data_IF_720466433867
#
_entry.id   IF_720466433867
#
_cell.length_a   1.000
_cell.length_b   1.000
_cell.length_c   1.000
_cell.angle_alpha   90.00
_cell.angle_beta   90.00
_cell.angle_gamma   90.00
#
_symmetry.space_group_name_H-M   'P 1'
#
loop_
_entity.id
_entity.type
_entity.pdbx_description
1 polymer ?
#
# COMPACT_ATOMS: atom_id res chain seq x y z
N UNK A 1 68.09 -97.90 -0.65
CA UNK A 1 69.71 -97.45 -0.12
C UNK A 1 70.48 -96.65 1.04
N UNK A 2 70.58 -97.85 1.52
CA UNK A 2 71.89 -98.51 1.27
C UNK A 2 72.13 -100.12 1.62
N UNK A 3 73.15 -101.30 0.61
CA UNK A 3 73.33 -102.13 0.71
C UNK A 3 74.33 -102.50 0.91
N UNK A 4 74.43 -104.17 1.42
CA UNK A 4 75.80 -104.75 1.53
C UNK A 4 76.47 -104.70 2.36
N UNK A 5 76.86 -105.86 3.38
CA UNK A 5 77.38 -106.89 2.86
C UNK A 5 77.41 -108.36 4.24
N UNK A 6 77.06 -109.14 3.43
CA UNK A 6 76.95 -110.66 4.30
C UNK A 6 78.40 -111.21 3.63
N UNK A 7 79.07 -111.26 4.29
CA UNK A 7 80.75 -112.48 3.72
C UNK A 7 80.27 -113.88 4.49
N UNK A 8 80.30 -114.60 3.05
CA UNK A 8 80.07 -116.20 3.81
C UNK A 8 81.25 -116.26 3.33
N UNK A 9 81.39 -117.81 3.74
CA UNK A 9 82.50 -118.72 3.54
C UNK A 9 84.27 -118.51 4.05
N UNK A 10 85.03 -118.84 5.22
CA UNK A 10 86.26 -118.90 5.40
C UNK A 10 85.96 -120.77 5.55
N UNK A 11 87.11 -121.66 5.02
CA UNK A 11 87.31 -123.02 4.70
C UNK A 11 87.69 -123.70 6.65
N UNK A 12 86.59 -124.52 6.60
CA UNK A 12 86.50 -125.29 7.69
C UNK A 12 87.77 -126.21 8.38
N UNK A 13 88.90 -126.51 7.46
CA UNK A 13 89.62 -127.06 7.11
C UNK A 13 90.86 -126.02 7.90
N UNK A 14 90.76 -124.95 7.49
CA UNK A 14 92.14 -123.49 7.69
C UNK A 14 91.54 -123.18 9.18
N UNK A 15 90.96 -123.49 9.79
CA UNK A 15 89.91 -123.34 11.13
C UNK A 15 90.47 -125.03 12.27
N UNK A 16 90.39 -125.79 11.46
CA UNK A 16 91.46 -126.95 12.53
C UNK A 16 92.63 -126.55 12.76
N UNK A 17 93.25 -126.20 11.54
CA UNK A 17 94.98 -125.93 11.71
C UNK A 17 95.15 -124.78 12.53
N UNK A 18 94.30 -123.74 12.15
CA UNK A 18 94.13 -122.90 13.61
C UNK A 18 94.19 -122.92 14.96
N UNK A 19 93.19 -123.86 15.17
CA UNK A 19 93.16 -124.37 16.74
C UNK A 19 94.02 -124.95 16.88
N UNK A 20 94.67 -125.93 16.38
CA UNK A 20 95.86 -127.15 16.66
C UNK A 20 97.23 -126.26 16.86
N UNK A 21 97.42 -125.46 16.33
CA UNK A 21 98.41 -124.75 16.56
C UNK A 21 98.66 -123.42 17.41
N UNK A 22 97.58 -123.15 18.16
CA UNK A 22 97.14 -122.15 19.18
C UNK A 22 96.91 -122.51 20.63
N UNK A 23 96.93 -124.05 20.56
CA UNK A 23 96.45 -124.35 22.04
C UNK A 23 97.82 -125.16 22.24
N UNK A 24 98.78 -124.51 22.51
CA UNK A 24 99.94 -124.59 23.89
C UNK A 24 99.24 -124.15 24.93
N UNK A 25 98.76 -124.99 25.18
CA UNK A 25 98.31 -125.00 26.49
C UNK A 25 99.61 -124.88 27.68
N UNK A 26 99.99 -123.59 27.95
CA UNK A 26 100.90 -123.39 28.70
C UNK A 26 100.14 -123.26 30.50
N UNK A 27 100.34 -123.91 31.04
CA UNK A 27 98.86 -123.71 32.08
C UNK A 27 100.12 -123.05 33.24
N UNK A 28 100.13 -121.29 32.88
CA UNK A 28 100.11 -120.56 34.00
C UNK A 28 99.68 -120.44 35.28
N UNK A 29 100.24 -120.56 35.97
CA UNK A 29 99.43 -120.34 37.55
C UNK A 29 98.74 -118.91 37.60
N UNK A 30 97.40 -118.88 37.53
CA UNK A 30 96.74 -118.04 37.40
C UNK A 30 96.96 -117.33 39.42
N UNK A 31 97.32 -116.11 39.77
CA UNK A 31 97.28 -116.11 41.63
C UNK A 31 96.00 -115.25 41.77
N UNK A 32 95.34 -114.94 42.61
CA UNK A 32 94.51 -114.47 43.08
C UNK A 32 94.15 -112.73 42.66
N UNK A 33 95.10 -112.45 42.51
CA UNK A 33 95.49 -111.17 41.68
C UNK A 33 94.81 -111.17 40.43
N UNK A 34 94.75 -111.92 39.67
CA UNK A 34 94.22 -112.11 38.52
C UNK A 34 93.16 -112.03 38.08
N UNK A 35 92.52 -112.58 39.08
CA UNK A 35 90.60 -113.03 39.34
C UNK A 35 90.54 -111.15 39.92
N UNK A 36 90.99 -110.94 40.76
CA UNK A 36 90.46 -109.46 41.24
C UNK A 36 90.47 -108.48 40.15
N UNK A 37 91.58 -108.34 39.23
CA UNK A 37 91.86 -107.58 38.14
C UNK A 37 90.96 -107.80 37.12
N UNK A 38 90.90 -108.88 36.75
CA UNK A 38 89.40 -109.20 35.75
C UNK A 38 87.85 -108.65 36.51
N UNK A 39 87.64 -108.87 37.57
CA UNK A 39 86.77 -108.81 38.71
C UNK A 39 86.49 -107.29 38.49
N UNK A 40 87.40 -106.59 38.87
CA UNK A 40 87.51 -104.89 39.19
C UNK A 40 87.22 -104.59 37.90
N UNK A 41 87.53 -104.89 36.42
CA UNK A 41 87.45 -104.08 35.46
C UNK A 41 86.17 -104.77 34.86
N UNK A 42 85.28 -105.96 35.42
CA UNK A 42 83.75 -105.77 34.93
C UNK A 42 83.18 -104.87 35.83
N UNK A 43 83.45 -104.95 36.96
CA UNK A 43 82.78 -104.21 38.18
C UNK A 43 82.56 -102.49 37.50
N UNK A 44 84.04 -102.22 37.44
CA UNK A 44 84.14 -101.01 36.51
C UNK A 44 83.21 -100.69 35.49
N UNK A 45 83.76 -101.24 34.38
CA UNK A 45 82.67 -101.57 33.24
C UNK A 45 81.18 -101.21 33.03
N UNK A 46 80.43 -101.93 34.12
CA UNK A 46 79.29 -102.07 34.30
C UNK A 46 78.27 -100.95 35.05
N UNK A 47 79.74 -100.48 35.88
CA UNK A 47 79.24 -99.33 36.81
C UNK A 47 79.67 -98.15 35.92
N UNK A 48 80.18 -98.03 35.06
CA UNK A 48 80.50 -96.93 34.34
C UNK A 48 79.13 -96.69 33.29
N UNK A 49 78.85 -97.93 32.66
CA UNK A 49 77.53 -97.84 31.86
C UNK A 49 75.78 -97.75 32.67
N UNK A 50 76.36 -98.25 33.64
CA UNK A 50 74.73 -98.21 34.60
C UNK A 50 74.49 -97.23 35.46
N UNK A 51 75.81 -96.38 35.74
CA UNK A 51 75.91 -94.82 36.21
C UNK A 51 75.11 -93.92 34.73
N UNK A 52 75.79 -94.37 33.45
CA UNK A 52 76.14 -93.52 32.09
C UNK A 52 74.14 -93.54 32.52
N UNK A 53 73.78 -94.83 32.34
CA UNK A 53 72.52 -95.04 31.61
C UNK A 53 71.27 -93.93 32.98
N UNK A 54 71.66 -94.30 34.24
CA UNK A 54 70.91 -93.46 35.25
C UNK A 54 71.40 -92.30 34.99
N UNK A 55 72.31 -91.52 34.25
CA UNK A 55 72.01 -90.06 34.16
C UNK A 55 71.39 -89.53 33.05
N UNK A 56 71.42 -90.42 32.05
CA UNK A 56 70.34 -90.23 30.82
C UNK A 56 69.16 -90.31 31.27
N UNK A 57 68.64 -91.19 32.27
CA UNK A 57 67.09 -91.01 32.53
C UNK A 57 66.86 -90.03 33.21
N UNK A 58 68.05 -90.06 34.28
CA UNK A 58 67.51 -88.19 35.38
C UNK A 58 67.70 -87.00 34.33
N UNK A 59 68.74 -87.06 33.41
CA UNK A 59 68.66 -85.79 32.21
C UNK A 59 67.18 -86.29 31.53
N UNK A 60 66.77 -86.87 31.20
CA UNK A 60 65.27 -87.27 30.47
C UNK A 60 64.11 -86.65 31.29
N UNK A 61 64.44 -86.95 32.47
CA UNK A 61 63.63 -86.69 33.82
C UNK A 61 63.31 -85.12 33.83
N UNK A 62 64.71 -84.18 34.21
CA UNK A 62 64.85 -83.49 34.11
C UNK A 62 64.52 -82.17 33.04
N UNK A 63 64.63 -82.90 31.54
CA UNK A 63 64.27 -82.13 30.68
C UNK A 63 62.75 -82.22 30.37
N UNK A 64 62.31 -83.64 30.51
CA UNK A 64 60.73 -83.68 30.67
C UNK A 64 59.90 -82.32 31.80
N UNK A 65 60.69 -82.47 32.79
CA UNK A 65 60.02 -82.07 33.80
C UNK A 65 60.35 -80.17 33.36
N UNK A 66 61.39 -79.90 33.25
CA UNK A 66 61.65 -78.81 32.45
C UNK A 66 60.99 -78.39 31.49
N UNK A 67 60.50 -78.93 30.46
CA UNK A 67 59.48 -78.98 29.11
C UNK A 67 58.30 -78.75 29.77
N UNK A 68 57.74 -79.33 30.94
CA UNK A 68 56.49 -79.09 31.52
C UNK A 68 56.09 -77.79 31.92
N UNK A 69 57.58 -77.58 32.96
CA UNK A 69 56.85 -76.53 33.15
C UNK A 69 57.33 -74.95 32.61
N UNK A 70 58.37 -75.08 31.55
CA UNK A 70 57.83 -74.16 30.53
C UNK A 70 56.95 -73.94 29.56
N UNK A 71 56.11 -75.43 29.68
CA UNK A 71 54.97 -75.22 28.61
C UNK A 71 53.98 -75.02 29.64
N UNK A 72 54.01 -75.14 31.14
CA UNK A 72 52.71 -74.16 32.33
C UNK A 72 53.07 -72.40 32.13
N UNK A 73 54.57 -72.45 32.16
CA UNK A 73 54.44 -70.73 32.00
C UNK A 73 54.27 -70.17 31.36
N UNK A 74 54.70 -70.95 29.79
CA UNK A 74 54.05 -70.27 28.66
C UNK A 74 52.27 -69.99 28.73
N UNK A 75 52.07 -70.80 28.91
CA UNK A 75 50.25 -70.89 29.30
C UNK A 75 49.76 -69.93 30.17
N UNK A 76 50.24 -69.77 31.49
CA UNK A 76 49.79 -68.95 32.39
C UNK A 76 50.38 -67.15 32.00
N UNK A 77 51.45 -67.33 31.33
CA UNK A 77 51.77 -65.67 30.10
C UNK A 77 51.01 -65.78 28.64
N UNK A 78 50.55 -66.98 28.76
CA UNK A 78 48.93 -66.66 27.62
C UNK A 78 47.87 -65.96 28.45
N UNK A 79 47.52 -66.45 29.52
CA UNK A 79 46.09 -66.36 30.34
C UNK A 79 46.62 -65.17 30.71
N UNK A 80 47.37 -64.41 31.37
CA UNK A 80 47.81 -63.23 31.81
C UNK A 80 47.98 -61.84 30.69
N UNK A 81 48.31 -62.26 29.48
CA UNK A 81 48.23 -61.20 28.62
C UNK A 81 46.61 -61.04 28.27
N UNK A 82 46.08 -62.28 27.92
CA UNK A 82 44.76 -62.32 27.61
C UNK A 82 43.64 -61.39 28.69
N UNK A 83 43.99 -61.68 29.54
CA UNK A 83 43.53 -61.04 31.09
C UNK A 83 43.71 -59.42 30.94
N UNK A 84 44.98 -59.33 30.63
CA UNK A 84 45.29 -57.73 30.53
C UNK A 84 44.70 -56.96 29.32
N UNK A 85 44.51 -57.68 28.24
CA UNK A 85 43.93 -57.65 26.94
C UNK A 85 42.52 -56.78 27.00
N UNK A 86 41.81 -57.85 28.11
CA UNK A 86 40.70 -57.96 28.55
C UNK A 86 40.13 -56.49 29.26
N UNK A 87 41.49 -56.47 29.99
CA UNK A 87 40.92 -55.15 30.99
C UNK A 87 41.39 -53.83 30.45
N UNK A 88 42.52 -53.78 29.42
CA UNK A 88 42.69 -52.58 28.35
C UNK A 88 41.35 -52.29 27.99
N UNK A 89 40.60 -53.26 26.64
CA UNK A 89 39.25 -53.17 26.17
C UNK A 89 38.35 -52.36 26.99
N UNK A 90 37.81 -53.14 28.35
CA UNK A 90 37.31 -53.05 28.91
C UNK A 90 36.87 -51.46 29.59
N UNK A 91 38.70 -50.97 29.68
CA UNK A 91 38.54 -49.45 29.94
C UNK A 91 38.71 -48.95 28.89
N UNK A 92 39.23 -48.24 27.57
CA UNK A 92 39.12 -48.61 26.41
C UNK A 92 37.46 -47.90 26.12
N UNK A 93 36.30 -49.27 26.85
CA UNK A 93 35.05 -49.27 26.43
C UNK A 93 34.43 -48.23 26.59
N UNK A 94 35.08 -47.74 28.24
CA UNK A 94 34.13 -46.70 29.18
C UNK A 94 34.61 -45.89 29.06
N UNK A 95 36.32 -45.81 28.44
CA UNK A 95 36.29 -43.86 28.18
C UNK A 95 35.38 -43.95 27.20
N UNK A 96 35.27 -44.69 26.08
CA UNK A 96 34.20 -44.43 24.62
C UNK A 96 32.98 -44.16 25.20
N UNK A 97 32.64 -44.42 26.02
CA UNK A 97 31.26 -44.55 26.51
C UNK A 97 31.34 -43.10 27.27
N UNK A 98 32.07 -42.79 28.05
CA UNK A 98 32.18 -41.34 28.62
C UNK A 98 32.60 -39.97 27.43
N UNK A 99 33.14 -40.41 26.88
CA UNK A 99 33.31 -39.44 25.80
C UNK A 99 31.87 -39.06 24.69
N UNK A 100 31.29 -40.25 24.89
CA UNK A 100 30.09 -40.40 23.64
C UNK A 100 29.59 -39.21 24.37
N UNK A 101 28.95 -39.94 25.91
CA UNK A 101 28.26 -39.21 26.54
C UNK A 101 28.70 -37.64 26.92
N UNK A 102 30.05 -37.29 27.00
CA UNK A 102 29.81 -35.70 26.94
C UNK A 102 29.96 -35.34 25.67
N UNK A 103 29.94 -35.81 24.57
CA UNK A 103 29.62 -35.26 23.27
C UNK A 103 27.96 -34.94 23.21
N UNK A 104 27.33 -36.06 23.61
CA UNK A 104 26.05 -35.81 23.52
C UNK A 104 25.50 -34.86 24.59
N UNK A 105 25.70 -34.36 25.50
CA UNK A 105 26.01 -33.28 26.34
C UNK A 105 25.90 -31.82 25.81
N UNK A 106 27.14 -31.73 25.01
CA UNK A 106 27.77 -30.88 24.02
C UNK A 106 26.90 -31.00 23.20
N UNK A 107 26.52 -31.35 22.64
CA UNK A 107 25.54 -31.40 21.26
C UNK A 107 24.41 -30.94 21.67
N UNK A 108 23.94 -31.23 23.04
CA UNK A 108 22.33 -30.80 23.30
C UNK A 108 22.71 -29.44 23.74
N UNK A 109 23.58 -29.19 24.78
CA UNK A 109 23.72 -27.84 24.69
C UNK A 109 23.61 -26.55 23.78
N UNK A 110 24.48 -27.24 22.74
CA UNK A 110 24.58 -26.25 21.31
C UNK A 110 23.38 -25.94 20.87
N UNK A 111 22.75 -27.10 20.28
CA UNK A 111 21.23 -27.21 20.00
C UNK A 111 20.28 -26.43 20.60
N UNK A 112 20.44 -25.81 22.27
CA UNK A 112 19.13 -25.70 22.81
C UNK A 112 19.94 -24.10 22.94
N UNK A 113 21.18 -23.44 23.15
CA UNK A 113 22.06 -22.49 23.02
C UNK A 113 21.38 -22.13 21.40
N UNK A 114 21.80 -22.61 20.13
CA UNK A 114 21.57 -22.09 18.74
C UNK A 114 19.79 -21.80 18.57
N UNK A 115 19.10 -22.70 19.59
CA UNK A 115 18.01 -22.72 18.95
C UNK A 115 17.02 -21.12 20.11
N UNK A 116 17.08 -21.21 21.22
CA UNK A 116 17.28 -19.52 21.75
C UNK A 116 17.93 -18.77 21.06
N UNK A 117 19.18 -18.54 20.25
CA UNK A 117 19.20 -17.68 19.40
C UNK A 117 18.52 -17.28 18.35
N UNK A 118 17.90 -18.51 17.72
CA UNK A 118 17.10 -18.52 16.23
C UNK A 118 15.73 -18.11 17.25
N UNK A 119 15.04 -18.14 18.10
CA UNK A 119 13.76 -17.75 18.93
C UNK A 119 13.95 -16.05 18.76
N UNK A 120 15.22 -15.42 19.18
CA UNK A 120 15.09 -14.29 19.04
C UNK A 120 15.51 -13.74 17.84
N UNK A 121 16.23 -14.10 17.39
CA UNK A 121 15.85 -13.87 15.72
C UNK A 121 14.26 -13.80 15.37
N UNK A 122 13.75 -14.44 15.08
CA UNK A 122 12.65 -14.79 15.30
C UNK A 122 11.58 -13.67 15.13
N UNK A 123 12.16 -13.32 17.06
CA UNK A 123 11.06 -12.06 17.59
C UNK A 123 11.65 -10.89 16.94
N UNK A 124 12.68 -10.67 16.87
CA UNK A 124 13.02 -9.59 16.28
C UNK A 124 12.42 -9.16 14.54
N UNK A 125 12.98 -10.04 13.76
CA UNK A 125 12.15 -10.22 12.58
C UNK A 125 10.77 -10.01 12.52
N UNK A 126 9.99 -10.46 13.39
CA UNK A 126 8.32 -9.97 13.76
C UNK A 126 8.00 -8.99 13.97
N UNK A 127 9.05 -8.32 15.07
CA UNK A 127 8.98 -7.25 15.70
C UNK A 127 9.32 -5.52 14.45
N UNK A 128 10.48 -6.10 13.70
CA UNK A 128 10.59 -5.16 12.32
C UNK A 128 9.55 -5.61 11.14
N UNK A 129 8.69 -6.59 11.16
CA UNK A 129 7.75 -6.57 9.98
C UNK A 129 6.68 -6.08 10.70
N UNK A 130 6.27 -6.07 11.52
CA UNK A 130 5.34 -4.80 12.50
C UNK A 130 5.48 -3.53 12.69
N UNK A 131 6.36 -3.47 12.76
CA UNK A 131 6.36 -2.32 12.53
C UNK A 131 6.84 -1.70 11.14
N UNK A 132 7.36 -2.41 10.32
CA UNK A 132 7.23 -2.16 8.55
C UNK A 132 5.57 -2.14 8.60
N UNK A 133 4.98 -3.00 8.89
CA UNK A 133 3.79 -2.75 8.97
C UNK A 133 2.82 -1.82 9.18
N UNK A 134 3.17 -1.06 10.20
CA UNK A 134 2.44 0.04 11.49
C UNK A 134 3.26 1.28 9.96
N UNK A 135 4.18 1.30 9.98
CA UNK A 135 4.21 2.29 8.89
C UNK A 135 3.60 2.40 7.77
N UNK A 136 4.23 1.30 7.06
CA UNK A 136 2.84 1.29 5.88
C UNK A 136 1.56 1.52 6.29
N UNK A 137 0.97 1.17 7.30
CA UNK A 137 -0.69 1.26 7.65
C UNK A 137 -0.86 3.14 8.25
N UNK A 138 0.17 3.61 8.67
CA UNK A 138 0.50 4.86 8.95
C UNK A 138 0.23 6.30 7.61
N UNK A 139 1.61 6.08 6.83
CA UNK A 139 1.81 6.17 5.36
C UNK A 139 0.40 6.41 4.49
N UNK A 140 -0.41 5.15 4.25
CA UNK A 140 -1.93 4.80 3.48
C UNK A 140 -2.84 5.50 3.83
N UNK A 141 -2.40 5.77 5.70
CA UNK A 141 -3.44 6.99 6.40
C UNK A 141 -3.41 8.46 6.18
N UNK A 142 -2.57 8.56 5.91
CA UNK A 142 -1.79 9.77 5.48
C UNK A 142 -2.28 10.39 4.33
N UNK A 143 -1.86 9.62 3.36
CA UNK A 143 -2.59 9.51 1.79
C UNK A 143 -3.40 9.56 1.72
N UNK A 144 -4.44 9.27 2.07
CA UNK A 144 -5.77 8.97 2.43
C UNK A 144 -6.30 10.18 2.58
N UNK A 145 -6.11 10.79 3.89
CA UNK A 145 -6.52 12.03 4.57
C UNK A 145 -5.86 13.25 3.65
N UNK A 146 -4.83 13.37 3.11
CA UNK A 146 -4.07 13.93 1.73
C UNK A 146 -5.91 13.90 0.55
N UNK A 147 -5.73 12.66 0.51
CA UNK A 147 -6.63 12.71 -0.79
C UNK A 147 -8.01 13.44 -0.23
N UNK A 148 -8.48 12.90 0.54
CA UNK A 148 -9.78 13.50 1.03
C UNK A 148 -9.45 15.58 1.02
N UNK A 149 -8.83 15.82 1.69
CA UNK A 149 -8.34 17.02 1.95
C UNK A 149 -8.44 17.87 0.51
N UNK A 150 -8.05 17.49 -0.44
CA UNK A 150 -7.60 17.82 -2.05
C UNK A 150 -9.39 17.79 -2.80
N UNK A 151 -9.56 16.52 -2.80
CA UNK A 151 -10.97 16.30 -2.73
C UNK A 151 -12.38 17.21 -2.05
N UNK A 152 -12.27 17.42 -1.02
CA UNK A 152 -12.83 18.70 -0.22
C UNK A 152 -12.35 19.90 -0.54
N UNK A 153 -11.14 20.18 -0.86
CA UNK A 153 -10.81 21.47 -1.11
C UNK A 153 -11.18 21.78 -3.31
N UNK A 154 -11.28 20.48 -3.67
CA UNK A 154 -11.99 20.49 -5.04
C UNK A 154 -13.28 21.18 -5.25
N UNK A 155 -13.91 20.22 -5.04
CA UNK A 155 -15.26 20.27 -4.58
C UNK A 155 -15.86 21.72 -3.74
N UNK A 156 -15.05 22.63 -2.96
CA UNK A 156 -15.25 23.64 -2.08
C UNK A 156 -15.60 24.66 -3.14
N UNK A 157 -14.28 24.65 -4.22
CA UNK A 157 -14.16 25.27 -5.07
C UNK A 157 -14.95 25.14 -6.40
N UNK A 158 -15.61 24.32 -6.82
CA UNK A 158 -16.27 24.10 -7.73
C UNK A 158 -17.58 24.62 -7.38
N UNK A 159 -18.17 23.98 -5.97
CA UNK A 159 -19.59 25.05 -5.32
C UNK A 159 -19.36 26.45 -5.23
N UNK A 160 -18.74 26.73 -4.90
CA UNK A 160 -18.15 28.34 -4.98
C UNK A 160 -18.36 29.14 -6.34
N UNK A 161 -18.21 28.20 -7.41
CA UNK A 161 -17.97 28.86 -8.80
C UNK A 161 -19.35 28.39 -9.08
N UNK A 162 -19.86 27.42 -8.96
CA UNK A 162 -21.69 27.09 -9.37
C UNK A 162 -22.45 28.11 -8.64
N UNK A 163 -22.19 28.63 -6.93
CA UNK A 163 -23.00 29.77 -6.67
C UNK A 163 -22.72 30.76 -7.20
N UNK A 164 -21.47 31.38 -8.00
CA UNK A 164 -21.42 32.42 -8.58
C UNK A 164 -22.04 32.90 -9.37
N UNK A 165 -22.05 31.36 -10.21
CA UNK A 165 -23.00 31.73 -11.29
C UNK A 165 -24.56 31.48 -11.18
N UNK A 166 -24.48 30.81 -10.26
CA UNK A 166 -26.21 30.85 -10.05
C UNK A 166 -26.40 32.28 -9.35
N UNK A 167 -25.60 32.88 -8.50
CA UNK A 167 -26.17 33.86 -8.03
C UNK A 167 -26.08 35.46 -8.76
N UNK A 168 -25.09 34.92 -10.27
CA UNK A 168 -25.30 36.11 -11.29
C UNK A 168 -26.36 35.88 -12.11
N UNK A 169 -26.68 34.87 -12.52
CA UNK A 169 -28.13 34.32 -13.14
C UNK A 169 -29.37 34.77 -12.22
N UNK A 170 -29.56 34.57 -10.90
CA UNK A 170 -30.70 35.66 -10.04
C UNK A 170 -30.43 36.53 -10.70
N UNK A 171 -29.14 37.74 -10.40
CA UNK A 171 -29.38 39.07 -10.14
C UNK A 171 -29.80 39.42 -12.00
N UNK A 172 -29.09 38.77 -12.60
CA UNK A 172 -29.84 38.90 -14.10
C UNK A 172 -31.16 38.78 -14.33
N UNK A 173 -31.80 37.92 -13.94
CA UNK A 173 -33.33 37.51 -13.90
C UNK A 173 -34.34 38.39 -13.32
N UNK A 174 -33.95 39.22 -12.25
CA UNK A 174 -33.93 39.72 -11.11
C UNK A 174 -34.14 41.43 -12.00
N UNK A 175 -32.96 41.78 -12.55
CA UNK A 175 -32.86 42.90 -13.48
C UNK A 175 -33.91 42.86 -14.68
N UNK A 176 -33.83 41.82 -15.24
CA UNK A 176 -34.73 41.45 -16.82
C UNK A 176 -35.91 41.96 -15.95
N UNK A 177 -36.89 41.18 -14.93
CA UNK A 177 -38.18 41.43 -14.34
C UNK A 177 -38.31 42.74 -13.97
N UNK A 178 -37.29 43.38 -13.59
CA UNK A 178 -37.42 44.77 -13.59
C UNK A 178 -37.31 45.97 -14.02
N UNK A 179 -36.64 45.68 -15.34
CA UNK A 179 -36.96 46.57 -16.62
C UNK A 179 -38.28 46.36 -17.45
N UNK A 180 -38.50 44.87 -17.72
CA UNK A 180 -39.56 44.80 -18.31
C UNK A 180 -41.22 45.54 -17.09
N UNK A 181 -40.99 45.36 -16.13
CA UNK A 181 -41.91 46.29 -15.05
C UNK A 181 -41.32 47.60 -15.28
N UNK A 182 -40.44 48.47 -15.34
CA UNK A 182 -39.94 49.42 -15.63
C UNK A 182 -40.90 49.92 -17.33
N UNK A 183 -40.37 48.95 -18.10
CA UNK A 183 -41.03 49.38 -19.66
C UNK A 183 -42.64 49.46 -19.55
N UNK A 184 -43.13 48.62 -19.03
CA UNK A 184 -44.67 48.83 -18.91
C UNK A 184 -44.77 50.19 -18.35
N UNK A 185 -44.27 50.46 -17.37
CA UNK A 185 -45.21 51.53 -16.25
C UNK A 185 -44.65 52.89 -17.13
N UNK A 186 -43.62 52.74 -18.22
CA UNK A 186 -42.87 53.60 -19.23
C UNK A 186 -43.83 53.99 -20.28
N UNK A 187 -44.92 52.66 -21.00
CA UNK A 187 -45.84 52.84 -21.54
C UNK A 187 -47.27 53.43 -21.37
N UNK A 188 -47.61 52.78 -19.56
CA UNK A 188 -48.47 53.59 -19.15
C UNK A 188 -49.06 54.48 -19.15
N UNK A 189 -47.38 55.57 -18.88
CA UNK A 189 -47.85 57.01 -18.78
C UNK A 189 -47.54 57.42 -19.93
N UNK A 190 -46.83 57.02 -21.15
CA UNK A 190 -46.66 57.74 -22.29
C UNK A 190 -48.00 57.35 -22.92
N UNK A 191 -48.49 57.15 -22.78
CA UNK A 191 -50.42 56.48 -23.28
C UNK A 191 -51.19 57.24 -22.38
N UNK A 192 -51.55 57.69 -20.95
CA UNK A 192 -51.71 58.38 -20.18
C UNK A 192 -51.60 60.03 -21.08
N UNK A 193 -50.54 60.49 -20.68
CA UNK A 193 -49.96 62.03 -20.90
C UNK A 193 -50.32 61.69 -22.83
N UNK A 194 -50.08 61.17 -23.94
CA UNK A 194 -51.05 61.10 -24.50
C UNK A 194 -52.63 61.15 -24.85
N UNK A 195 -53.57 60.54 -23.74
CA UNK A 195 -54.74 60.81 -23.84
C UNK A 195 -54.97 61.95 -23.26
N UNK A 196 -54.03 62.51 -22.31
CA UNK A 196 -54.75 64.36 -21.78
C UNK A 196 -54.26 65.30 -22.90
N UNK A 197 -53.16 64.80 -23.55
CA UNK A 197 -52.61 65.61 -24.23
C UNK A 197 -53.54 65.83 -25.48
N UNK A 198 -54.58 64.93 -26.05
CA UNK A 198 -55.74 64.66 -27.19
C UNK A 198 -56.11 65.20 -26.61
N UNK A 199 -57.20 64.76 -24.65
CA UNK A 199 -58.31 65.36 -24.43
C UNK A 199 -58.25 67.26 -24.52
N UNK A 200 -56.89 67.70 -23.76
CA UNK A 200 -56.59 69.32 -24.27
C UNK A 200 -57.01 70.05 -25.54
N UNK A 201 -56.32 68.86 -26.19
CA UNK A 201 -56.29 69.58 -27.97
C UNK A 201 -57.83 69.27 -28.56
N UNK A 202 -58.69 68.56 -27.89
CA UNK A 202 -59.96 68.89 -28.10
C UNK A 202 -60.56 69.56 -27.56
N UNK A 203 -60.51 69.64 -26.39
CA UNK A 203 -61.06 71.34 -25.73
C UNK A 203 -60.92 72.68 -26.22
N UNK A 204 -59.53 72.44 -26.77
CA UNK A 204 -58.80 73.74 -27.34
C UNK A 204 -58.83 73.75 -28.85
N UNK A 205 -59.47 72.79 -29.27
CA UNK A 205 -60.55 72.94 -30.94
C UNK A 205 -61.57 73.71 -30.57
N UNK A 206 -62.30 72.73 -29.37
CA UNK A 206 -63.46 72.93 -29.38
C UNK A 206 -63.64 74.50 -29.07
N UNK A 207 -63.19 74.80 -28.34
CA UNK A 207 -63.12 76.81 -27.90
C UNK A 207 -62.45 77.23 -29.67
N UNK A 208 -61.88 76.59 -30.28
CA UNK A 208 -61.55 77.28 -31.87
C UNK A 208 -62.87 77.13 -32.68
N UNK A 209 -63.73 76.08 -32.76
CA UNK A 209 -64.65 76.00 -33.68
C UNK A 209 -65.77 77.00 -32.64
N UNK A 210 -65.81 77.41 -31.39
CA UNK A 210 -66.45 78.39 -30.85
C UNK A 210 -65.99 79.99 -30.83
N UNK A 211 -64.83 80.23 -31.14
CA UNK A 211 -64.41 81.59 -31.81
C UNK A 211 -65.06 82.12 -33.03
N UNK A 212 -64.62 81.26 -34.05
CA UNK A 212 -64.72 80.54 -34.94
C UNK A 212 -66.12 81.40 -35.45
N UNK A 213 -67.54 80.25 -34.75
CA UNK A 213 -68.62 80.87 -35.10
C UNK A 213 -69.25 82.23 -34.75
N UNK A 214 -68.58 83.29 -33.44
CA UNK A 214 -68.37 84.31 -33.04
C UNK A 214 -67.81 85.15 -34.25
N UNK A 215 -66.73 84.66 -34.55
CA UNK A 215 -66.29 85.42 -35.88
C UNK A 215 -66.77 85.57 -37.11
N UNK A 216 -67.63 84.32 -37.57
CA UNK A 216 -68.83 84.57 -38.67
C UNK A 216 -69.87 85.10 -38.28
N UNK A 217 -70.61 85.23 -37.05
CA UNK A 217 -71.65 86.02 -36.67
C UNK A 217 -71.02 87.76 -36.50
N UNK A 218 -70.14 88.05 -36.15
CA UNK A 218 -69.55 89.38 -36.08
C UNK A 218 -69.34 89.60 -37.43
N UNK A 219 -68.72 89.13 -38.66
CA UNK A 219 -68.45 89.22 -40.07
C UNK A 219 -69.63 89.26 -40.45
N UNK A 220 -70.94 88.65 -40.57
CA UNK A 220 -72.53 88.62 -40.36
C UNK A 220 -73.08 90.23 -40.07
N UNK A 221 -72.79 90.29 -39.13
CA UNK A 221 -73.92 91.38 -38.23
C UNK A 221 -72.85 92.96 -38.88
N UNK A 222 -71.25 92.62 -39.11
CA UNK A 222 -70.41 93.81 -39.97
C UNK A 222 -71.23 94.14 -41.37
N UNK A 223 -71.55 93.01 -42.10
CA UNK A 223 -71.94 93.01 -43.06
C UNK A 223 -73.62 93.81 -43.67
N UNK A 224 -74.55 92.95 -42.47
CA UNK A 224 -75.62 93.19 -42.56
C UNK A 224 -75.56 95.03 -41.90
N UNK A 225 -74.82 96.04 -41.00
CA UNK A 225 -74.07 97.14 -40.85
C UNK A 225 -73.66 97.83 -41.47
N UNK A 226 -72.92 97.38 -42.87
CA UNK A 226 -72.65 97.98 -43.78
C UNK A 226 -73.26 97.82 -45.15
N UNK A 227 -74.47 96.97 -45.52
CA UNK A 227 -76.13 96.76 -46.09
C UNK A 227 -76.36 98.27 -45.34
N UNK A 228 -76.78 98.11 -44.12
CA UNK A 228 -77.61 98.96 -43.94
C UNK A 228 -77.51 100.59 -43.85
N UNK A 229 -76.21 100.72 -44.07
CA UNK A 229 -75.24 102.10 -43.99
C UNK A 229 -75.52 102.72 -45.62
N UNK A 230 -75.00 101.10 -46.71
CA UNK A 230 -75.85 101.94 -47.97
C UNK A 230 -76.81 102.14 -48.12
N UNK A 231 -78.23 101.10 -47.53
CA UNK A 231 -79.25 101.58 -47.99
C UNK A 231 -79.63 102.84 -47.78
N UNK A 232 -79.36 103.35 -46.09
CA UNK A 232 -79.28 104.42 -45.68
C UNK A 232 -78.53 105.53 -46.54
N UNK A 233 -77.51 105.54 -47.37
CA UNK A 233 -76.61 106.45 -48.04
C UNK A 233 -77.77 106.45 -49.51
N UNK A 234 -78.05 105.47 -49.76
CA UNK A 234 -79.10 105.30 -50.99
C UNK A 234 -80.44 106.43 -50.44
N UNK A 235 -81.00 106.16 -49.27
CA UNK A 235 -82.21 106.45 -48.76
C UNK A 235 -81.53 108.26 -48.63
N UNK A 236 -80.35 108.69 -48.03
CA UNK A 236 -80.23 110.31 -48.50
C UNK A 236 -80.04 110.57 -49.81
N UNK A 237 -79.26 109.74 -50.79
CA UNK A 237 -79.32 110.35 -51.82
C UNK A 237 -81.04 110.63 -52.62
N UNK A 238 -82.17 110.06 -51.94
CA UNK A 238 -83.24 110.07 -52.74
C UNK A 238 -83.88 111.26 -51.62
N UNK A 239 -83.65 111.54 -50.56
CA UNK A 239 -84.31 112.97 -49.68
C UNK A 239 -84.05 113.99 -49.87
N UNK A 240 -83.03 114.52 -50.69
CA UNK A 240 -82.00 115.47 -50.55
C UNK A 240 -81.30 116.23 -49.39
N UNK A 241 -81.24 115.87 -48.15
CA UNK A 241 -80.72 115.46 -46.77
C UNK A 241 -81.77 116.46 -46.04
N UNK A 242 -83.08 116.56 -46.16
CA UNK A 242 -83.89 117.36 -45.55
C UNK A 242 -84.07 117.06 -44.44
N UNK A 243 -84.28 115.67 -43.70
CA UNK A 243 -84.92 114.75 -42.56
C UNK A 243 -83.62 114.31 -41.90
N UNK A 244 -82.36 114.73 -42.00
CA UNK A 244 -81.31 114.29 -40.95
C UNK A 244 -81.08 114.52 -40.01
N UNK A 245 -81.09 115.42 -39.43
CA UNK A 245 -80.74 116.05 -38.28
C UNK A 245 -81.32 114.93 -36.31
N UNK A 246 -82.44 114.86 -36.69
CA UNK A 246 -83.44 114.54 -35.93
C UNK A 246 -83.05 112.74 -35.30
N UNK A 247 -82.47 111.62 -36.37
CA UNK A 247 -82.72 110.26 -36.08
C UNK A 247 -81.47 109.94 -35.96
N UNK A 248 -80.31 110.45 -36.42
CA UNK A 248 -79.06 110.34 -35.90
C UNK A 248 -78.56 110.38 -34.73
N UNK A 249 -79.30 112.18 -33.93
CA UNK A 249 -78.76 112.32 -32.60
C UNK A 249 -79.34 111.93 -31.79
N UNK A 250 -80.93 110.62 -32.23
CA UNK A 250 -80.93 109.87 -31.19
C UNK A 250 -80.11 108.64 -31.20
N UNK A 251 -79.62 108.16 -32.00
CA UNK A 251 -78.99 106.65 -32.19
C UNK A 251 -77.72 106.95 -32.18
N UNK A 252 -77.11 108.03 -31.89
CA UNK A 252 -75.87 108.58 -31.30
C UNK A 252 -75.74 109.00 -29.71
N UNK A 253 -76.97 109.28 -29.29
CA UNK A 253 -77.29 109.43 -28.15
C UNK A 253 -77.09 107.97 -27.47
N UNK A 254 -78.34 107.20 -27.92
CA UNK A 254 -77.87 105.51 -27.55
C UNK A 254 -76.95 104.77 -27.43
N UNK A 255 -76.15 104.91 -28.41
CA UNK A 255 -74.69 104.40 -28.80
C UNK A 255 -73.89 104.65 -27.67
N UNK A 256 -73.72 106.22 -27.69
CA UNK A 256 -72.94 106.09 -26.21
C UNK A 256 -73.59 106.06 -24.90
N UNK A 257 -74.77 105.87 -25.04
CA UNK A 257 -74.99 105.07 -23.48
C UNK A 257 -74.76 103.92 -23.36
N UNK A 258 -74.77 103.00 -24.19
CA UNK A 258 -74.46 101.73 -24.33
C UNK A 258 -72.84 101.73 -24.22
N UNK A 259 -72.07 102.58 -24.78
CA UNK A 259 -70.70 102.49 -24.90
C UNK A 259 -70.02 102.76 -22.98
N UNK A 260 -70.72 103.87 -22.24
CA UNK A 260 -70.68 104.28 -21.12
C UNK A 260 -71.00 102.98 -20.14
N UNK A 261 -71.75 101.66 -20.32
CA UNK A 261 -71.61 101.25 -19.53
C UNK A 261 -70.87 99.90 -19.78
N UNK A 262 -70.27 99.69 -18.64
CA UNK A 262 -69.31 98.60 -18.32
C UNK A 262 -69.84 97.12 -18.92
N UNK A 263 -69.67 96.63 -19.80
CA UNK A 263 -70.22 95.33 -20.94
C UNK A 263 -69.80 94.10 -20.24
N UNK A 264 -71.39 93.61 -19.16
CA UNK A 264 -71.05 92.14 -18.81
C UNK A 264 -72.67 91.61 -19.09
N UNK A 265 -73.46 92.32 -19.71
CA UNK A 265 -74.15 91.52 -20.46
C UNK A 265 -75.06 92.53 -21.12
N UNK A 266 -75.73 92.69 -22.48
CA UNK A 266 -76.64 93.60 -23.14
C UNK A 266 -77.66 92.20 -23.38
N UNK A 267 -78.90 92.40 -22.54
CA UNK A 267 -80.56 92.04 -22.73
C UNK A 267 -80.57 92.54 -23.91
N UNK A 268 -81.86 91.85 -24.10
CA UNK A 268 -82.79 92.30 -25.19
C UNK A 268 -83.73 93.04 -24.74
N UNK A 269 -84.08 93.20 -23.70
CA UNK A 269 -85.03 94.07 -22.29
C UNK A 269 -84.50 95.45 -22.06
N UNK A 270 -83.22 95.84 -22.87
CA UNK A 270 -82.64 97.10 -22.91
C UNK A 270 -83.07 98.01 -24.14
N UNK A 271 -83.83 97.10 -25.09
CA UNK A 271 -84.26 98.45 -25.97
C UNK A 271 -85.70 98.01 -25.72
N UNK A 272 -86.22 99.75 -25.46
CA UNK A 272 -87.30 99.89 -25.48
C UNK A 272 -88.08 100.30 -26.74
N UNK A 273 -89.32 100.04 -26.98
CA UNK A 273 -90.16 99.93 -28.21
C UNK A 273 -90.23 101.02 -28.90
N UNK A 274 -90.00 101.09 -30.10
CA UNK A 274 -90.20 101.93 -31.01
C UNK A 274 -91.62 101.96 -31.14
N UNK A 275 -92.00 103.92 -31.07
CA UNK A 275 -93.74 104.12 -31.04
C UNK A 275 -94.06 103.93 -32.35
N UNK A 276 -95.20 103.01 -32.13
CA UNK A 276 -95.82 102.52 -33.57
C UNK A 276 -96.65 103.74 -33.70
N UNK A 277 -96.05 103.97 -35.35
CA UNK A 277 -97.10 104.50 -36.65
C UNK A 277 -98.04 104.29 -36.57
#
# INVERSE_FOLDING_TARGET
>A
MSVWLVKRTRDPLETLERMLTKTTLVTQRVGHEHIMDIGDKIVDATRVDDQGEKDKVTQGAIEACEARATRELRAALKRLRHEKDEERQRALDKQQWYFDRLVARISHQRDQAEAERMREFRKKIQEEKEEALRQQQEDHEKMKQKAVQQACDVLRTQLRNEFAVEKQRAVADALRKANESFKQKELDIIERTRQECEEKANKDAERVKKYEKELSHKEQVERDFRALQDDYRKFMDHTDGIFHSDYLMHLRYLGMRLANKEISAVTYEDIEPLPKL
#
